data_IF_643285787005
#
_entry.id   IF_643285787005
#
_cell.length_a   1.000
_cell.length_b   1.000
_cell.length_c   1.000
_cell.angle_alpha   90.00
_cell.angle_beta   90.00
_cell.angle_gamma   90.00
#
_symmetry.space_group_name_H-M   'P 1'
#
loop_
_entity.id
_entity.type
_entity.pdbx_description
1 polymer ?
#
# COMPACT_ATOMS: atom_id res chain seq x y z
N UNK A 1 -2.80 13.57 -8.74
CA UNK A 1 -3.15 13.76 -7.01
C UNK A 1 -3.08 15.15 -6.52
N UNK A 2 -1.70 15.79 -6.54
CA UNK A 2 -1.72 16.95 -6.25
C UNK A 2 -2.89 18.13 -6.58
N UNK A 3 -3.07 18.13 -7.92
CA UNK A 3 -4.28 18.91 -8.33
C UNK A 3 -5.66 18.79 -7.32
N UNK A 4 -5.89 17.72 -6.92
CA UNK A 4 -6.98 17.49 -6.35
C UNK A 4 -6.81 17.68 -4.87
N UNK A 5 -5.26 16.97 -4.70
CA UNK A 5 -5.16 17.33 -3.16
C UNK A 5 -5.45 19.19 -2.92
N UNK A 6 -4.82 19.99 -3.65
CA UNK A 6 -4.96 21.29 -3.67
C UNK A 6 -6.55 22.08 -3.74
N UNK A 7 -6.94 21.07 -4.58
CA UNK A 7 -8.77 21.41 -4.92
C UNK A 7 -9.56 21.41 -3.30
N UNK A 8 -8.91 20.75 -2.27
CA UNK A 8 -9.18 20.13 -1.27
C UNK A 8 -8.75 21.08 0.05
N UNK A 9 -7.68 22.04 -0.23
CA UNK A 9 -7.40 23.15 0.53
C UNK A 9 -5.59 22.07 0.89
N UNK A 10 -5.74 20.61 0.72
CA UNK A 10 -4.56 20.48 0.93
C UNK A 10 -3.20 20.55 0.10
N UNK A 11 -2.27 20.99 0.89
CA UNK A 11 -0.79 20.91 0.26
C UNK A 11 0.28 19.90 0.43
N UNK A 12 0.82 19.70 1.54
CA UNK A 12 1.16 18.92 2.51
C UNK A 12 1.02 17.91 2.68
N UNK A 13 1.48 16.44 3.16
CA UNK A 13 1.15 15.39 4.16
C UNK A 13 0.48 15.78 5.24
N UNK A 14 1.15 16.83 5.56
CA UNK A 14 1.26 17.26 7.35
C UNK A 14 -0.29 18.04 7.43
N UNK A 15 -0.71 18.39 6.23
CA UNK A 15 -2.08 18.73 6.34
C UNK A 15 -3.75 18.14 6.18
N UNK A 16 -3.18 17.13 6.01
CA UNK A 16 -4.27 16.03 6.00
C UNK A 16 -4.63 15.77 7.88
N UNK A 17 -5.87 15.69 7.52
CA UNK A 17 -6.71 16.06 9.30
C UNK A 17 -6.63 14.61 9.41
N UNK A 18 -7.15 13.54 8.72
CA UNK A 18 -7.05 12.01 8.97
C UNK A 18 -5.63 11.80 9.19
N UNK A 19 -5.40 10.85 10.33
CA UNK A 19 -4.13 10.08 10.51
C UNK A 19 -3.59 9.34 9.28
N UNK A 20 -2.42 9.39 8.57
CA UNK A 20 -2.25 8.55 7.44
C UNK A 20 -0.88 8.42 7.64
N UNK A 21 -0.54 7.18 7.16
CA UNK A 21 0.50 6.79 6.68
C UNK A 21 1.08 5.94 5.54
N UNK A 22 2.15 6.13 4.99
CA UNK A 22 2.33 5.96 3.32
C UNK A 22 3.68 5.45 3.70
N UNK A 23 3.92 3.92 3.56
CA UNK A 23 5.71 3.28 3.43
C UNK A 23 6.25 3.44 2.04
N UNK A 24 7.38 3.98 1.95
CA UNK A 24 8.32 3.90 0.81
C UNK A 24 9.83 3.18 0.87
N UNK A 25 10.34 2.81 0.48
CA UNK A 25 12.06 2.70 0.30
C UNK A 25 12.96 3.37 -0.32
N UNK A 26 13.58 3.87 0.06
CA UNK A 26 14.82 4.45 -0.76
C UNK A 26 15.72 3.73 -0.55
N UNK A 27 15.77 3.27 -2.21
CA UNK A 27 16.66 2.34 -3.17
C UNK A 27 18.62 2.49 -2.59
N UNK A 28 18.56 3.68 -2.10
CA UNK A 28 19.82 4.13 -2.08
C UNK A 28 20.89 3.54 -0.17
N UNK A 29 19.44 4.03 0.04
CA UNK A 29 19.99 3.46 2.02
C UNK A 29 19.48 1.66 2.40
N UNK A 30 18.58 1.50 1.37
CA UNK A 30 18.21 0.59 1.46
C UNK A 30 16.46 0.26 3.17
N UNK A 31 16.48 2.09 3.11
CA UNK A 31 15.94 2.16 4.45
C UNK A 31 14.31 2.13 3.96
N UNK A 32 13.62 1.94 4.89
CA UNK A 32 12.04 2.13 4.84
C UNK A 32 11.79 3.99 5.83
N UNK A 33 10.83 4.71 4.44
CA UNK A 33 10.39 5.91 5.32
C UNK A 33 8.99 5.98 4.98
N UNK A 34 8.63 6.71 6.12
CA UNK A 34 7.40 6.99 5.91
C UNK A 34 6.49 8.29 5.43
N UNK A 35 5.79 8.46 4.81
CA UNK A 35 5.23 9.91 4.11
C UNK A 35 3.86 9.91 5.44
N UNK A 36 3.74 10.75 6.46
CA UNK A 36 2.53 10.84 7.01
C UNK A 36 2.01 12.83 7.05
N UNK A 37 1.48 12.51 8.51
CA UNK A 37 0.62 13.91 8.73
C UNK A 37 1.14 13.90 10.48
N UNK A 38 1.62 13.34 10.72
CA UNK A 38 1.71 12.78 12.35
C UNK A 38 2.99 13.64 12.89
N UNK A 39 4.51 13.05 11.86
CA UNK A 39 5.50 12.85 12.86
C UNK A 39 6.04 13.83 11.68
N UNK A 40 7.32 14.57 11.80
CA UNK A 40 8.84 14.90 11.24
C UNK A 40 10.02 14.91 11.87
N UNK A 41 10.38 13.45 11.78
CA UNK A 41 11.79 13.07 12.45
C UNK A 41 12.17 12.10 11.50
N UNK A 42 13.54 11.78 11.56
CA UNK A 42 14.86 11.11 10.97
C UNK A 42 13.74 10.15 9.75
N UNK A 43 12.90 9.57 9.77
CA UNK A 43 12.27 8.55 8.95
C UNK A 43 10.90 8.33 8.46
N UNK A 44 10.52 10.17 9.36
CA UNK A 44 9.22 10.29 9.10
C UNK A 44 8.90 11.95 8.16
N UNK A 45 8.29 11.29 7.06
CA UNK A 45 8.11 13.13 6.35
C UNK A 45 6.73 13.35 6.08
N UNK A 46 6.32 14.84 6.50
CA UNK A 46 5.41 14.93 6.46
C UNK A 46 5.59 16.65 5.59
N UNK A 47 7.13 16.95 5.06
CA UNK A 47 6.85 18.12 4.80
C UNK A 47 6.83 18.10 2.69
N UNK A 48 6.50 16.93 1.84
CA UNK A 48 6.38 16.49 1.11
C UNK A 48 4.77 16.70 0.76
N UNK A 49 3.99 16.95 -0.71
CA UNK A 49 3.13 17.33 -1.42
C UNK A 49 2.74 15.62 -0.95
N UNK A 50 1.19 15.59 -1.31
CA UNK A 50 0.44 14.43 -0.99
C UNK A 50 1.08 13.48 -2.48
N UNK A 51 0.58 14.25 -3.54
CA UNK A 51 1.21 13.29 -5.23
C UNK A 51 2.70 13.12 -4.90
N UNK A 52 3.66 13.43 -4.25
CA UNK A 52 4.87 13.02 -3.99
C UNK A 52 5.20 11.57 -3.43
N UNK A 53 4.19 11.84 -2.05
CA UNK A 53 4.07 11.00 -1.45
C UNK A 53 3.40 9.47 -2.67
N UNK A 54 2.23 10.17 -2.95
CA UNK A 54 1.82 8.55 -3.70
C UNK A 54 2.84 8.29 -5.03
N UNK A 55 3.20 9.42 -5.44
CA UNK A 55 4.51 8.69 -6.29
C UNK A 55 5.22 7.82 -6.31
N UNK A 56 5.77 8.20 -4.96
CA UNK A 56 6.62 7.11 -4.17
C UNK A 56 6.20 5.55 -3.78
N UNK A 57 5.31 5.16 -3.52
CA UNK A 57 4.51 4.21 -3.03
C UNK A 57 4.10 3.16 -4.52
N UNK A 58 4.00 4.53 -5.50
CA UNK A 58 3.31 3.73 -7.06
C UNK A 58 4.12 3.60 -7.77
N UNK A 59 5.36 4.26 -7.36
CA UNK A 59 6.73 3.56 -7.57
C UNK A 59 7.53 1.92 -7.93
N UNK A 60 6.43 1.25 -8.15
CA UNK A 60 6.75 -0.32 -8.15
C UNK A 60 8.27 -0.54 -9.15
N UNK A 61 8.98 -1.53 -8.71
CA UNK A 61 9.74 -2.32 -9.12
C UNK A 61 9.97 -3.02 -10.51
N UNK A 62 10.90 -2.71 -11.64
CA UNK A 62 10.57 -2.95 -12.77
C UNK A 62 9.64 -2.12 -13.72
N UNK A 63 8.63 -1.73 -13.26
CA UNK A 63 7.74 -1.21 -13.97
C UNK A 63 7.75 0.48 -13.77
N UNK A 64 7.89 1.27 -12.87
CA UNK A 64 8.34 3.02 -12.91
C UNK A 64 9.60 3.09 -12.36
N UNK A 65 10.24 4.19 -13.15
CA UNK A 65 11.31 4.56 -12.21
C UNK A 65 10.99 5.02 -10.98
N UNK A 66 12.40 5.03 -10.26
CA UNK A 66 12.02 5.82 -8.30
C UNK A 66 11.80 7.43 -8.52
N UNK A 67 10.77 7.59 -7.24
CA UNK A 67 10.43 8.76 -7.35
C UNK A 67 11.28 9.63 -6.14
N UNK A 68 12.15 10.72 -6.85
CA UNK A 68 13.57 11.44 -6.25
C UNK A 68 12.57 12.44 -5.61
N UNK A 69 13.26 12.77 -4.41
CA UNK A 69 12.80 13.55 -2.91
C UNK A 69 13.63 13.97 -2.38
N UNK A 70 14.10 15.00 -2.57
CA UNK A 70 15.37 15.60 -1.95
C UNK A 70 16.53 14.88 -2.32
N UNK A 71 17.83 14.07 -1.21
CA UNK A 71 18.80 13.05 -1.51
C UNK A 71 18.25 11.52 -1.96
N UNK A 72 16.83 11.54 -1.81
CA UNK A 72 16.23 9.87 -1.44
C UNK A 72 16.15 9.47 -2.79
N UNK A 73 16.10 8.31 -3.43
CA UNK A 73 15.54 7.69 -4.40
C UNK A 73 14.46 6.90 -4.07
N UNK A 74 12.84 7.03 -4.17
CA UNK A 74 12.18 5.97 -2.91
C UNK A 74 11.44 5.22 -4.49
N UNK A 75 11.17 4.09 -3.94
CA UNK A 75 10.33 3.00 -4.63
C UNK A 75 9.44 2.79 -3.64
N UNK A 76 8.62 1.69 -4.17
CA UNK A 76 6.68 1.00 -3.70
C UNK A 76 7.74 0.79 -2.03
N UNK A 77 7.08 1.03 -1.27
CA UNK A 77 6.90 0.57 0.60
C UNK A 77 6.80 -0.63 0.50
N UNK A 78 6.00 -1.26 -0.48
CA UNK A 78 6.09 -3.24 -0.20
C UNK A 78 6.79 -4.15 -0.34
N UNK A 79 7.94 -3.33 -0.84
CA UNK A 79 9.24 -4.55 -0.98
C UNK A 79 10.11 -4.40 0.27
N UNK A 80 9.71 -3.93 1.74
CA UNK A 80 9.99 -3.72 3.30
C UNK A 80 8.69 -4.11 4.04
N UNK A 81 7.50 -3.49 3.74
CA UNK A 81 6.26 -3.42 4.70
C UNK A 81 5.00 -3.40 3.57
N UNK A 82 4.54 -4.17 2.96
CA UNK A 82 3.52 -4.47 2.22
C UNK A 82 2.05 -4.37 2.46
N UNK A 83 1.95 -4.79 3.92
CA UNK A 83 0.73 -4.40 4.78
C UNK A 83 1.06 -3.82 6.07
N UNK A 84 1.21 -2.26 6.33
CA UNK A 84 2.08 -1.49 7.36
C UNK A 84 1.06 -1.98 8.76
N UNK A 85 0.78 -2.76 9.30
CA UNK A 85 -0.02 -3.29 10.30
C UNK A 85 0.36 -2.29 11.40
N UNK A 86 1.98 -2.94 11.82
CA UNK A 86 2.62 -1.82 12.68
C UNK A 86 2.95 -0.63 12.83
N UNK A 87 2.89 -0.28 11.79
CA UNK A 87 2.71 1.33 11.69
C UNK A 87 1.45 2.22 11.96
N UNK A 88 0.59 1.41 11.49
CA UNK A 88 -0.89 2.42 11.70
C UNK A 88 -0.98 2.22 13.22
N UNK A 89 -0.70 0.94 13.96
CA UNK A 89 -0.78 0.82 15.45
C UNK A 89 0.07 1.65 16.51
N UNK A 90 1.27 2.15 15.70
CA UNK A 90 2.17 3.20 16.15
C UNK A 90 1.31 5.23 16.05
N UNK A 91 1.12 4.91 14.82
CA UNK A 91 0.13 5.43 14.87
C UNK A 91 -1.33 6.20 15.53
N UNK A 92 -1.40 5.02 16.21
CA UNK A 92 -2.50 5.40 17.66
C UNK A 92 -3.72 4.50 17.07
N UNK A 93 -3.80 3.45 16.50
CA UNK A 93 -4.84 2.78 15.72
C UNK A 93 -5.59 1.66 16.77
N UNK A 94 -6.03 1.61 17.11
CA UNK A 94 -6.53 0.27 18.45
C UNK A 94 -7.07 -0.81 17.65
N UNK A 95 -7.48 -0.77 16.50
CA UNK A 95 -7.42 -2.28 16.06
C UNK A 95 -7.62 -1.43 14.28
N UNK A 96 -6.69 -2.80 13.57
CA UNK A 96 -6.80 -2.65 12.25
C UNK A 96 -6.77 -3.81 11.20
N UNK A 97 -8.30 -3.24 10.33
CA UNK A 97 -8.10 -4.13 9.27
C UNK A 97 -7.34 -3.98 8.25
N UNK A 98 -6.69 -5.38 8.22
CA UNK A 98 -5.98 -5.64 7.07
C UNK A 98 -7.11 -5.60 5.82
N UNK A 99 -6.18 -5.27 4.42
CA UNK A 99 -6.85 -5.75 3.04
C UNK A 99 -5.63 -6.27 2.43
N UNK A 100 -5.83 -7.43 2.03
CA UNK A 100 -5.18 -8.32 1.59
C UNK A 100 -5.51 -9.27 0.11
N UNK A 101 -4.95 -9.10 -0.96
CA UNK A 101 -4.90 -9.68 -2.18
C UNK A 101 -4.06 -11.13 -2.07
N UNK A 102 -5.34 -11.98 -3.19
CA UNK A 102 -4.73 -13.13 -2.91
C UNK A 102 -3.93 -13.17 -4.36
N UNK A 103 -2.67 -13.38 -4.45
CA UNK A 103 -1.60 -13.65 -5.79
C UNK A 103 -2.21 -15.02 -6.88
N UNK A 104 -2.49 -15.04 -7.61
CA UNK A 104 -2.79 -16.11 -8.89
C UNK A 104 -1.63 -17.02 -9.07
N UNK A 105 -1.34 -18.05 -9.42
CA UNK A 105 -0.62 -19.02 -9.89
C UNK A 105 -0.12 -18.32 -11.35
N UNK A 106 1.53 -18.93 -11.75
CA UNK A 106 1.55 -18.76 -12.61
C UNK A 106 1.20 -19.27 -13.50
N UNK A 107 1.44 -19.09 -15.45
CA UNK A 107 0.84 -20.29 -16.71
C UNK A 107 2.26 -20.23 -16.96
N UNK A 108 1.92 -21.75 -17.45
CA UNK A 108 3.58 -22.11 -18.57
C UNK A 108 3.97 -21.23 -19.33
N UNK A 109 2.87 -20.20 -20.37
CA UNK A 109 3.39 -19.16 -20.91
C UNK A 109 4.17 -18.03 -20.35
N UNK A 110 4.40 -18.20 -19.15
CA UNK A 110 5.17 -16.83 -18.06
C UNK A 110 6.13 -16.36 -18.91
N UNK A 111 6.21 -14.85 -19.37
CA UNK A 111 7.46 -14.27 -19.57
C UNK A 111 8.16 -13.72 -18.53
N UNK A 112 9.80 -13.50 -19.01
CA UNK A 112 10.69 -13.17 -17.74
C UNK A 112 9.64 -12.09 -16.84
N UNK A 113 9.35 -11.26 -17.51
CA UNK A 113 8.67 -9.88 -16.56
C UNK A 113 7.23 -10.52 -15.33
N UNK A 114 6.54 -11.59 -16.11
CA UNK A 114 5.55 -12.13 -15.27
C UNK A 114 5.97 -13.02 -14.00
N UNK A 115 7.51 -13.50 -14.13
CA UNK A 115 7.86 -14.39 -13.39
C UNK A 115 9.07 -13.39 -12.63
N UNK A 116 9.64 -12.32 -12.88
CA UNK A 116 9.97 -11.00 -12.03
C UNK A 116 8.93 -10.38 -10.96
N UNK A 117 7.73 -10.44 -11.74
CA UNK A 117 6.83 -9.45 -10.81
C UNK A 117 6.23 -10.55 -9.58
N UNK A 118 5.79 -12.22 -10.33
CA UNK A 118 5.42 -13.22 -8.82
C UNK A 118 6.41 -13.50 -8.25
N UNK A 119 7.77 -12.95 -8.47
CA UNK A 119 8.74 -13.62 -7.50
C UNK A 119 8.82 -12.16 -5.88
N UNK A 120 8.45 -11.19 -6.84
CA UNK A 120 8.34 -9.88 -5.74
C UNK A 120 7.13 -10.14 -5.24
N UNK A 121 5.81 -10.40 -5.47
CA UNK A 121 4.72 -11.12 -5.11
C UNK A 121 4.82 -12.08 -3.86
N UNK A 122 5.73 -13.04 -4.03
CA UNK A 122 6.02 -14.09 -3.09
C UNK A 122 6.82 -13.67 -2.08
N UNK A 123 7.72 -12.51 -2.33
CA UNK A 123 8.73 -11.93 -1.42
C UNK A 123 7.99 -10.95 -0.71
N UNK A 124 7.25 -10.60 -1.32
CA UNK A 124 6.21 -9.29 -0.54
C UNK A 124 5.02 -10.14 0.28
N UNK A 125 4.47 -10.87 -0.27
CA UNK A 125 3.59 -11.68 0.31
C UNK A 125 4.11 -12.84 1.71
N UNK A 126 5.43 -12.81 2.07
CA UNK A 126 6.15 -13.65 3.07
C UNK A 126 6.62 -12.90 4.41
N UNK A 127 7.15 -11.12 3.23
CA UNK A 127 7.47 -9.92 4.60
C UNK A 127 5.80 -9.50 5.32
N UNK A 128 4.45 -9.99 4.58
CA UNK A 128 3.38 -9.76 4.59
C UNK A 128 2.68 -10.53 6.48
N UNK A 129 3.54 -11.52 6.28
CA UNK A 129 2.87 -12.82 7.13
C UNK A 129 2.29 -12.17 8.62
N UNK A 130 3.77 -11.66 9.39
CA UNK A 130 3.42 -11.14 10.56
C UNK A 130 2.73 -10.02 10.68
N UNK A 131 2.93 -8.65 9.69
CA UNK A 131 2.07 -7.87 9.63
C UNK A 131 0.38 -8.49 9.64
N UNK A 132 0.08 -9.31 9.37
CA UNK A 132 -0.94 -9.65 8.90
C UNK A 132 -1.64 -10.56 10.23
N UNK A 133 -0.54 -11.34 10.67
CA UNK A 133 -0.98 -11.87 12.03
C UNK A 133 -1.28 -11.03 13.15
N UNK A 134 -0.54 -9.90 13.15
CA UNK A 134 -0.42 -8.82 13.71
C UNK A 134 -1.74 -7.70 13.51
N UNK A 135 -2.86 -8.04 12.59
CA UNK A 135 -4.25 -7.54 12.63
C UNK A 135 -5.25 -7.89 13.24
N UNK A 136 -6.60 -7.10 13.42
CA UNK A 136 -7.74 -7.69 14.31
C UNK A 136 -8.72 -8.04 13.20
N UNK A 137 -8.12 -8.13 11.83
CA UNK A 137 -9.45 -9.18 10.97
C UNK A 137 -8.66 -8.56 9.63
N UNK A 138 -8.38 -10.05 8.36
CA UNK A 138 -7.94 -9.65 7.06
C UNK A 138 -8.88 -9.95 6.52
N UNK A 139 -9.35 -8.99 5.68
CA UNK A 139 -10.03 -9.32 4.23
C UNK A 139 -9.07 -9.44 3.50
N UNK A 140 -9.40 -11.12 2.74
CA UNK A 140 -8.74 -11.11 1.54
C UNK A 140 -9.92 -10.81 0.57
N UNK A 141 -9.06 -10.30 -0.72
CA UNK A 141 -9.94 -10.19 -1.89
C UNK A 141 -9.10 -11.26 -3.08
N UNK A 142 -9.93 -11.64 -3.57
CA UNK A 142 -9.71 -12.58 -4.64
C UNK A 142 -9.95 -12.09 -5.83
N UNK A 143 -8.68 -12.00 -7.12
CA UNK A 143 -8.78 -10.72 -8.25
C UNK A 143 -9.00 -11.51 -9.43
N UNK A 144 -8.69 -12.84 -9.30
CA UNK A 144 -9.17 -13.24 -10.73
C UNK A 144 -8.33 -12.94 -11.73
N UNK A 145 -7.46 -13.93 -11.83
CA UNK A 145 -6.25 -13.60 -12.76
C UNK A 145 -5.95 -12.10 -13.29
N UNK A 146 -6.42 -11.37 -12.26
CA UNK A 146 -6.08 -9.84 -13.08
C UNK A 146 -4.59 -9.37 -12.58
N UNK A 147 -4.10 -9.13 -13.74
CA UNK A 147 -2.68 -8.39 -13.52
C UNK A 147 -2.73 -6.97 -13.12
N UNK A 148 -1.41 -6.68 -13.32
CA UNK A 148 -1.16 -5.46 -12.40
C UNK A 148 -1.51 -4.23 -13.15
N UNK A 149 -1.23 -4.27 -14.66
CA UNK A 149 -2.03 -3.49 -15.78
C UNK A 149 -3.13 -3.82 -16.33
N UNK A 150 -4.13 -4.42 -15.84
CA UNK A 150 -5.18 -4.68 -16.15
C UNK A 150 -6.11 -3.44 -16.74
N UNK A 151 -6.12 -2.44 -17.23
CA UNK A 151 -6.22 -1.20 -16.85
C UNK A 151 -8.35 -1.22 -17.73
N UNK A 152 -8.40 -2.72 -17.93
CA UNK A 152 -9.60 -2.97 -18.05
C UNK A 152 -10.78 -3.69 -17.92
N UNK A 153 -9.82 -3.84 -16.46
CA UNK A 153 -10.54 -5.06 -15.37
C UNK A 153 -10.96 -4.01 -14.06
N UNK A 154 -10.87 -2.43 -14.38
CA UNK A 154 -10.81 -1.61 -13.18
C UNK A 154 -12.65 -2.11 -12.34
N UNK A 155 -13.62 -2.10 -13.23
CA UNK A 155 -15.00 -2.16 -12.42
C UNK A 155 -15.11 -4.06 -12.03
N UNK A 156 -14.36 -4.66 -12.46
CA UNK A 156 -14.09 -5.94 -11.69
C UNK A 156 -13.47 -5.91 -10.56
N UNK A 157 -12.56 -5.30 -10.69
CA UNK A 157 -11.18 -5.27 -9.28
C UNK A 157 -12.60 -4.57 -7.80
N UNK A 158 -13.13 -3.28 -8.60
CA UNK A 158 -13.94 -2.78 -7.89
C UNK A 158 -15.05 -3.87 -7.09
N UNK A 159 -15.90 -4.73 -7.94
CA UNK A 159 -16.90 -5.57 -7.50
C UNK A 159 -16.12 -6.55 -6.72
N UNK A 160 -14.96 -7.31 -6.64
CA UNK A 160 -14.47 -8.06 -6.05
C UNK A 160 -14.22 -7.53 -4.52
N UNK A 161 -13.78 -6.54 -4.36
CA UNK A 161 -13.54 -5.75 -3.26
C UNK A 161 -14.69 -5.06 -2.41
N UNK A 162 -15.62 -4.87 -3.12
CA UNK A 162 -17.07 -4.61 -2.85
C UNK A 162 -17.68 -5.95 -2.25
N UNK A 163 -17.87 -6.94 -2.82
CA UNK A 163 -18.04 -8.46 -2.34
C UNK A 163 -17.84 -9.04 -1.74
N UNK A 164 -15.86 -9.02 -1.41
CA UNK A 164 -15.88 -9.46 -0.33
C UNK A 164 -16.23 -8.80 0.96
N UNK A 165 -16.04 -7.27 0.94
CA UNK A 165 -16.40 -6.36 2.26
C UNK A 165 -17.66 -6.53 2.57
N UNK A 166 -19.02 -7.11 1.91
CA UNK A 166 -20.15 -6.71 1.94
C UNK A 166 -20.51 -8.77 3.03
N UNK A 167 -19.45 -9.57 1.76
CA UNK A 167 -20.14 -10.77 2.48
C UNK A 167 -19.04 -10.96 4.33
N UNK A 168 -18.54 -9.95 4.33
CA UNK A 168 -17.15 -9.84 5.98
C UNK A 168 -18.47 -9.06 6.72
N UNK A 169 -19.26 -8.16 6.10
CA UNK A 169 -19.47 -7.37 6.89
C UNK A 169 -20.20 -7.45 8.43
N UNK A 170 -20.67 -8.33 8.21
CA UNK A 170 -21.15 -8.69 9.88
C UNK A 170 -20.30 -8.91 10.97
N UNK A 171 -18.99 -9.50 10.44
CA UNK A 171 -17.55 -9.56 11.46
C UNK A 171 -17.12 -8.37 11.34
N UNK A 172 -16.74 -7.28 10.40
CA UNK A 172 -16.38 -6.17 10.56
C UNK A 172 -16.50 -5.66 11.75
N UNK A 173 -18.21 -5.15 11.31
CA UNK A 173 -19.16 -4.57 12.68
C UNK A 173 -18.92 -5.13 13.99
N UNK A 174 -18.98 -6.36 14.08
CA UNK A 174 -18.67 -7.19 15.54
C UNK A 174 -17.69 -6.93 15.82
N UNK A 175 -16.15 -6.75 15.08
CA UNK A 175 -14.98 -6.67 15.53
C UNK A 175 -14.48 -5.03 15.78
N UNK A 176 -15.10 -4.13 15.38
CA UNK A 176 -14.84 -2.84 15.16
C UNK A 176 -16.02 -1.80 15.87
N UNK A 177 -16.99 -2.53 16.43
CA UNK A 177 -18.06 -1.92 16.95
C UNK A 177 -18.39 -0.83 16.11
N UNK A 178 -18.74 -0.99 14.90
CA UNK A 178 -19.55 -0.25 13.96
C UNK A 178 -20.67 -0.80 13.62
#
# INVERSE_FOLDING_TARGET
>A
YNEIALRKGVKLMKDIKMPVVIPAVDIKSSKKFEFNNLKNESMYISDSSVGKAVRAICSFPGVFCPCVYKEYSFLDGGILDNIPVNEVKKFGADKVLAINFKADDIDESSNFMDISMRTLDIMGNKISEESLQNSDFVLTVETDKTGLLDVNKIDSCYNFGYDAAIKNMGKIKTIFKV
#
